data_IF_607923611991
#
_entry.id   IF_607923611991
#
_cell.length_a   1.000
_cell.length_b   1.000
_cell.length_c   1.000
_cell.angle_alpha   90.00
_cell.angle_beta   90.00
_cell.angle_gamma   90.00
#
_symmetry.space_group_name_H-M   'P 1'
#
loop_
_entity.id
_entity.type
_entity.pdbx_description
1 polymer ?
#
# COMPACT_ATOMS: atom_id res chain seq x y z
N UNK A 1 -39.27 -45.82 40.65
CA UNK A 1 -38.19 -46.84 41.18
C UNK A 1 -37.32 -45.97 41.74
N UNK A 2 -37.01 -46.68 42.93
CA UNK A 2 -36.23 -46.01 43.93
C UNK A 2 -34.66 -45.84 43.51
N UNK A 3 -33.73 -44.71 43.57
CA UNK A 3 -32.70 -44.50 43.23
C UNK A 3 -31.76 -45.01 44.36
N UNK A 4 -30.85 -45.77 44.30
CA UNK A 4 -29.90 -46.48 45.29
C UNK A 4 -28.91 -45.38 45.84
N UNK A 5 -28.94 -44.92 47.05
CA UNK A 5 -27.99 -44.88 48.26
C UNK A 5 -27.54 -46.02 48.05
N UNK A 6 -26.03 -45.65 47.50
CA UNK A 6 -24.89 -45.76 47.87
C UNK A 6 -24.10 -46.05 48.75
N UNK A 7 -24.33 -46.24 50.02
CA UNK A 7 -23.51 -46.11 51.31
C UNK A 7 -22.33 -46.84 51.01
N UNK A 8 -21.03 -46.05 50.90
CA UNK A 8 -19.99 -46.59 51.36
C UNK A 8 -19.70 -46.99 52.74
N UNK A 9 -19.63 -48.07 53.28
CA UNK A 9 -19.27 -48.73 54.65
C UNK A 9 -17.54 -48.64 54.49
N UNK A 10 -17.17 -47.26 55.16
CA UNK A 10 -15.55 -46.85 55.62
C UNK A 10 -15.10 -48.65 56.31
N UNK A 11 -14.03 -48.90 55.88
CA UNK A 11 -12.78 -49.81 56.44
C UNK A 11 -12.35 -49.29 57.23
N UNK A 12 -12.32 -49.99 58.37
CA UNK A 12 -10.90 -48.97 59.59
C UNK A 12 -10.03 -48.71 59.48
N UNK A 13 -9.28 -49.15 58.54
CA UNK A 13 -7.63 -49.14 58.55
C UNK A 13 -7.50 -47.97 57.11
N UNK A 14 -8.34 -47.26 56.46
CA UNK A 14 -7.33 -46.57 55.15
C UNK A 14 -7.33 -44.91 55.72
N UNK A 15 -5.91 -44.67 55.90
CA UNK A 15 -5.37 -43.76 55.98
C UNK A 15 -6.19 -43.10 54.87
N UNK A 16 -6.57 -41.49 55.33
CA UNK A 16 -7.32 -39.86 54.48
C UNK A 16 -6.05 -39.70 53.45
N UNK A 17 -6.77 -40.05 52.50
CA UNK A 17 -5.69 -39.93 50.79
C UNK A 17 -6.16 -38.14 51.10
N UNK A 18 -4.91 -37.24 51.49
CA UNK A 18 -4.74 -35.92 51.07
C UNK A 18 -4.89 -35.45 49.45
N UNK A 19 -5.65 -34.67 49.24
CA UNK A 19 -6.08 -34.57 47.99
C UNK A 19 -4.93 -33.16 47.58
N UNK A 20 -4.56 -33.16 46.13
CA UNK A 20 -3.63 -32.39 45.67
C UNK A 20 -3.90 -30.67 45.91
N UNK A 21 -2.97 -30.00 46.13
CA UNK A 21 -2.94 -28.34 46.86
C UNK A 21 -3.79 -27.47 45.27
N UNK A 22 -3.97 -26.62 45.56
CA UNK A 22 -4.92 -26.05 44.92
C UNK A 22 -4.16 -24.45 44.30
N UNK A 23 -3.86 -24.11 43.52
CA UNK A 23 -2.67 -23.19 42.52
C UNK A 23 -3.67 -22.30 41.81
N UNK A 24 -4.35 -20.96 42.39
CA UNK A 24 -5.23 -20.15 41.82
C UNK A 24 -4.67 -19.30 40.37
N UNK A 25 -3.46 -19.75 40.10
CA UNK A 25 -2.91 -18.78 39.02
C UNK A 25 -2.25 -20.00 37.89
N UNK A 26 -2.37 -21.28 37.94
CA UNK A 26 -2.65 -22.24 37.52
C UNK A 26 -3.34 -22.67 36.30
N UNK A 27 -3.60 -23.21 35.27
CA UNK A 27 -4.53 -23.49 34.00
C UNK A 27 -4.95 -24.56 35.13
N UNK A 28 -6.17 -25.06 35.19
CA UNK A 28 -7.12 -26.33 35.91
C UNK A 28 -6.80 -27.60 34.83
N UNK A 29 -6.76 -27.52 34.05
CA UNK A 29 -6.60 -28.65 32.89
C UNK A 29 -5.08 -29.24 32.83
N UNK A 30 -3.86 -28.61 32.79
CA UNK A 30 -2.60 -28.88 32.63
C UNK A 30 -1.81 -28.27 33.19
N UNK A 31 -2.10 -27.15 33.99
CA UNK A 31 -1.25 -26.25 35.38
C UNK A 31 -0.10 -25.30 34.76
N UNK A 32 -0.49 -24.96 33.98
CA UNK A 32 0.39 -23.81 32.77
C UNK A 32 0.03 -22.74 33.76
N UNK A 33 1.44 -22.06 34.02
CA UNK A 33 0.88 -20.74 35.16
C UNK A 33 1.56 -19.97 33.85
N UNK A 34 1.27 -18.75 34.00
CA UNK A 34 1.89 -17.42 33.11
C UNK A 34 2.47 -17.02 33.42
N UNK A 35 3.67 -16.54 31.93
CA UNK A 35 4.83 -15.77 32.50
C UNK A 35 4.63 -14.64 33.27
N UNK A 36 3.42 -13.84 33.24
CA UNK A 36 3.04 -12.58 33.99
C UNK A 36 2.74 -13.19 35.54
N UNK A 37 2.48 -14.15 35.72
CA UNK A 37 2.31 -14.57 37.32
C UNK A 37 3.77 -15.01 37.72
N UNK A 38 4.22 -15.30 37.34
CA UNK A 38 5.82 -15.51 37.53
C UNK A 38 6.65 -14.57 37.82
N UNK A 39 6.23 -13.30 38.16
CA UNK A 39 6.98 -12.32 38.43
C UNK A 39 6.91 -12.03 40.00
N UNK A 40 5.68 -12.91 40.49
CA UNK A 40 5.32 -12.99 41.63
C UNK A 40 5.73 -14.62 42.80
N UNK A 41 6.02 -14.84 43.71
CA UNK A 41 5.93 -15.86 44.48
C UNK A 41 4.58 -16.38 44.30
N UNK A 42 4.15 -17.97 44.59
CA UNK A 42 2.84 -18.43 43.78
C UNK A 42 2.85 -18.77 45.04
N UNK A 43 1.10 -18.47 45.22
CA UNK A 43 0.48 -18.68 45.84
C UNK A 43 -0.19 -20.20 45.76
N UNK A 44 0.32 -20.93 46.79
CA UNK A 44 -0.48 -22.22 46.81
C UNK A 44 -1.57 -22.65 47.98
N UNK A 45 -2.49 -23.17 47.94
CA UNK A 45 -3.70 -23.03 48.46
C UNK A 45 -4.21 -24.63 48.75
N UNK A 46 -4.44 -25.59 50.23
CA UNK A 46 -4.95 -26.18 50.54
C UNK A 46 -5.80 -26.19 52.21
N UNK A 47 -6.50 -27.16 51.76
CA UNK A 47 -7.28 -27.31 53.06
C UNK A 47 -7.06 -28.04 54.59
N UNK A 48 -6.65 -27.63 55.44
CA UNK A 48 -6.63 -28.48 56.76
C UNK A 48 -7.38 -30.12 56.59
N UNK A 49 -7.03 -31.05 56.41
CA UNK A 49 -6.81 -32.38 56.83
C UNK A 49 -7.83 -32.94 57.45
N UNK A 50 -8.51 -33.94 57.73
CA UNK A 50 -9.25 -34.83 58.92
C UNK A 50 -7.79 -35.57 59.58
N UNK A 51 -8.32 -35.44 60.70
CA UNK A 51 -7.24 -35.78 61.95
C UNK A 51 -6.00 -34.95 61.96
N UNK A 52 -6.15 -33.55 61.77
CA UNK A 52 -5.19 -32.57 61.96
C UNK A 52 -5.24 -32.14 63.52
N UNK A 53 -4.02 -32.39 63.93
CA UNK A 53 -4.06 -31.67 65.50
C UNK A 53 -3.15 -30.95 65.69
N UNK A 54 -3.41 -29.67 66.76
CA UNK A 54 -2.23 -29.07 67.20
C UNK A 54 -0.92 -29.24 67.16
N UNK A 55 0.23 -28.17 66.70
CA UNK A 55 1.30 -28.56 66.32
C UNK A 55 1.96 -29.65 65.25
N UNK A 56 0.98 -29.66 64.78
CA UNK A 56 1.24 -30.32 63.05
C UNK A 56 1.34 -29.58 62.46
N UNK A 57 3.19 -29.79 61.69
CA UNK A 57 3.30 -29.14 60.34
C UNK A 57 3.11 -29.65 59.08
N UNK A 58 3.59 -28.55 58.35
CA UNK A 58 2.81 -29.43 56.80
C UNK A 58 3.84 -28.00 56.32
N UNK A 59 4.48 -28.46 54.96
CA UNK A 59 5.30 -28.03 53.88
C UNK A 59 5.33 -28.31 51.88
N UNK A 60 5.04 -27.17 51.29
CA UNK A 60 5.39 -27.91 50.05
C UNK A 60 6.15 -28.28 49.85
N UNK A 61 6.31 -28.98 48.46
CA UNK A 61 7.21 -29.85 47.65
C UNK A 61 7.43 -29.82 46.62
N UNK A 62 8.16 -29.66 45.73
CA UNK A 62 8.12 -29.32 43.84
C UNK A 62 9.01 -30.43 43.70
N UNK A 63 8.86 -31.47 42.77
CA UNK A 63 9.67 -32.74 42.34
C UNK A 63 10.12 -33.41 43.53
N UNK A 64 9.70 -33.91 44.89
CA UNK A 64 10.03 -34.79 46.13
C UNK A 64 10.63 -33.51 47.12
N UNK A 65 11.31 -32.53 46.48
CA UNK A 65 12.06 -31.58 47.11
C UNK A 65 11.53 -30.30 47.84
N UNK A 66 11.73 -30.22 49.33
CA UNK A 66 11.01 -29.51 50.07
C UNK A 66 11.00 -27.89 50.05
N UNK A 67 10.13 -26.74 49.88
CA UNK A 67 10.27 -25.72 48.99
C UNK A 67 9.40 -25.33 50.03
N UNK A 68 9.57 -23.53 50.09
CA UNK A 68 9.34 -22.48 50.89
C UNK A 68 9.46 -22.85 52.45
N UNK A 69 8.50 -21.81 52.79
CA UNK A 69 8.52 -22.19 54.75
C UNK A 69 7.61 -23.14 55.13
N UNK A 70 7.63 -24.11 55.82
CA UNK A 70 7.27 -24.86 56.71
C UNK A 70 6.30 -23.95 57.42
N UNK A 71 4.52 -24.39 57.83
CA UNK A 71 3.71 -23.88 58.05
C UNK A 71 3.63 -25.36 59.90
N UNK A 72 2.85 -24.30 60.78
CA UNK A 72 2.38 -25.41 61.81
C UNK A 72 1.48 -24.61 62.20
N UNK A 73 0.32 -26.02 62.89
CA UNK A 73 -0.91 -25.76 63.48
C UNK A 73 -0.73 -25.00 64.60
N UNK A 74 -0.75 -23.88 65.08
CA UNK A 74 -0.80 -23.24 66.34
C UNK A 74 -1.30 -21.70 65.94
N UNK A 75 -2.92 -21.53 66.27
CA UNK A 75 -3.36 -22.21 67.49
C UNK A 75 -4.29 -23.36 65.93
N UNK A 76 -4.59 -24.23 66.70
CA UNK A 76 -5.23 -25.45 65.21
C UNK A 76 -6.49 -24.99 64.66
N UNK A 77 -6.21 -24.75 63.68
CA UNK A 77 -7.26 -24.14 62.73
C UNK A 77 -8.92 -25.61 62.09
N UNK A 78 -10.21 -25.21 62.37
CA UNK A 78 -11.03 -26.36 62.18
C UNK A 78 -10.79 -26.64 60.61
N UNK A 79 -11.17 -28.31 60.70
CA UNK A 79 -10.59 -28.86 59.39
C UNK A 79 -11.35 -28.18 58.08
N UNK A 80 -10.77 -28.18 56.94
CA UNK A 80 -11.29 -27.56 56.07
C UNK A 80 -11.08 -26.12 55.89
N UNK A 81 -10.36 -25.44 56.81
CA UNK A 81 -9.46 -23.82 56.75
C UNK A 81 -8.77 -24.12 55.85
N UNK A 82 -8.31 -23.11 54.77
CA UNK A 82 -8.24 -22.68 53.48
C UNK A 82 -6.39 -22.43 54.62
N UNK A 83 -5.45 -23.28 54.36
CA UNK A 83 -4.05 -22.83 54.54
C UNK A 83 -3.37 -22.24 53.24
N UNK A 84 -2.15 -21.31 53.07
CA UNK A 84 -1.49 -20.84 52.49
C UNK A 84 -0.27 -20.71 52.42
N UNK A 85 0.62 -21.71 51.61
CA UNK A 85 1.70 -21.46 51.76
C UNK A 85 2.30 -20.88 49.95
N UNK A 86 3.92 -20.38 49.85
CA UNK A 86 3.84 -19.91 48.81
C UNK A 86 5.41 -20.46 48.00
N UNK A 87 5.25 -20.70 47.23
CA UNK A 87 6.76 -21.18 46.05
C UNK A 87 7.39 -19.78 45.71
N UNK A 88 8.16 -19.74 46.49
CA UNK A 88 9.61 -18.99 45.56
C UNK A 88 9.75 -18.88 44.45
N UNK A 89 9.67 -18.10 43.53
CA UNK A 89 9.81 -18.04 41.97
C UNK A 89 11.41 -17.73 41.65
N UNK A 90 12.06 -17.06 42.08
CA UNK A 90 13.43 -17.28 42.50
C UNK A 90 14.10 -17.44 42.67
N UNK A 91 13.61 -18.99 43.12
CA UNK A 91 14.08 -20.19 43.37
C UNK A 91 13.62 -20.91 43.03
N UNK A 92 12.92 -21.58 42.75
CA UNK A 92 12.12 -22.59 42.59
C UNK A 92 11.55 -23.35 41.43
N UNK A 93 10.93 -22.33 40.32
CA UNK A 93 10.45 -22.32 39.09
C UNK A 93 11.18 -21.17 38.40
N UNK A 94 12.49 -21.61 37.91
CA UNK A 94 13.39 -20.88 36.95
C UNK A 94 13.34 -20.97 35.66
N UNK A 95 13.44 -22.77 35.76
CA UNK A 95 13.47 -23.41 34.61
C UNK A 95 11.96 -23.51 33.69
N UNK A 96 11.73 -23.61 32.56
CA UNK A 96 10.79 -24.30 31.55
C UNK A 96 10.42 -25.70 31.94
N UNK A 97 9.96 -26.34 31.80
CA UNK A 97 9.37 -27.32 32.53
C UNK A 97 7.75 -27.77 33.18
N UNK A 98 7.45 -29.32 33.39
CA UNK A 98 6.86 -29.71 34.44
C UNK A 98 7.13 -29.51 35.59
N UNK A 99 6.49 -29.52 36.99
CA UNK A 99 7.11 -29.07 37.90
C UNK A 99 5.62 -30.26 38.80
N UNK A 100 5.96 -31.56 39.76
CA UNK A 100 5.23 -32.01 40.64
C UNK A 100 5.01 -31.31 41.85
N UNK A 101 4.42 -30.64 42.23
CA UNK A 101 3.82 -30.01 43.64
C UNK A 101 3.06 -30.84 44.02
N UNK A 102 3.40 -31.05 45.53
CA UNK A 102 2.60 -31.97 46.70
C UNK A 102 2.48 -31.18 47.55
N UNK A 103 2.05 -31.38 49.00
CA UNK A 103 2.74 -30.62 50.14
C UNK A 103 2.60 -32.02 51.34
N UNK A 104 3.20 -31.98 52.38
CA UNK A 104 3.64 -32.64 53.36
C UNK A 104 3.23 -32.57 54.85
N UNK A 105 2.88 -33.29 55.43
CA UNK A 105 2.57 -33.60 56.54
C UNK A 105 3.02 -33.68 57.33
N UNK A 106 3.35 -33.53 59.18
CA UNK A 106 4.24 -34.17 60.07
C UNK A 106 3.48 -34.25 61.03
N UNK A 107 2.57 -35.30 61.84
CA UNK A 107 2.18 -34.90 62.73
C UNK A 107 2.94 -35.16 63.97
N UNK A 108 2.74 -34.85 65.01
CA UNK A 108 2.88 -34.60 66.29
C UNK A 108 2.31 -35.22 67.69
N UNK A 109 2.98 -35.69 68.73
CA UNK A 109 4.56 -36.14 68.31
C UNK A 109 5.26 -37.32 67.83
N UNK A 110 4.14 -37.31 66.85
CA UNK A 110 4.76 -39.23 66.70
C UNK A 110 5.73 -39.24 65.03
N UNK A 111 5.95 -37.55 64.66
CA UNK A 111 7.17 -37.29 63.69
C UNK A 111 6.45 -38.21 62.13
N UNK A 112 5.17 -38.89 62.37
CA UNK A 112 4.30 -39.36 60.93
C UNK A 112 4.47 -38.61 59.81
N UNK A 113 5.11 -38.88 58.84
CA UNK A 113 4.86 -38.46 57.40
C UNK A 113 4.05 -38.66 56.35
N UNK A 114 3.10 -37.93 55.91
CA UNK A 114 1.81 -38.17 54.72
C UNK A 114 2.00 -37.02 53.85
N UNK A 115 2.32 -37.34 52.47
CA UNK A 115 1.64 -36.60 51.31
C UNK A 115 0.68 -36.51 50.44
N UNK A 116 0.32 -35.49 49.99
CA UNK A 116 -0.88 -35.18 48.93
C UNK A 116 -0.71 -36.06 47.87
N UNK A 117 -1.78 -36.01 47.07
CA UNK A 117 -1.97 -35.94 45.66
C UNK A 117 -0.87 -35.05 45.10
N UNK A 118 -0.33 -35.21 43.46
CA UNK A 118 0.63 -34.22 43.03
C UNK A 118 -0.97 -33.69 42.18
N UNK A 119 -0.17 -32.32 42.34
CA UNK A 119 -0.77 -31.06 41.03
C UNK A 119 0.84 -31.20 40.26
N UNK A 120 0.13 -31.40 38.85
CA UNK A 120 1.31 -30.46 37.95
C UNK A 120 1.05 -29.26 37.81
N UNK A 121 2.34 -28.74 37.85
CA UNK A 121 2.61 -27.56 37.08
C UNK A 121 3.49 -27.30 36.02
N UNK A 122 2.83 -26.33 35.40
CA UNK A 122 3.93 -26.48 34.06
C UNK A 122 4.45 -24.13 33.72
N UNK A 123 5.93 -24.15 33.63
CA UNK A 123 6.27 -23.30 33.48
C UNK A 123 6.91 -23.34 31.99
N UNK A 124 6.29 -22.28 31.12
CA UNK A 124 6.91 -21.58 29.84
C UNK A 124 6.95 -20.21 30.16
N UNK A 125 8.87 -19.78 29.69
CA UNK A 125 8.96 -18.85 29.55
C UNK A 125 9.81 -18.46 28.03
N UNK A 126 9.73 -19.60 27.41
CA UNK A 126 10.40 -19.30 26.08
C UNK A 126 9.44 -18.83 24.93
N UNK A 127 9.58 -17.99 24.72
CA UNK A 127 9.03 -17.14 23.54
C UNK A 127 8.55 -18.32 22.06
N UNK A 128 7.83 -17.94 21.46
CA UNK A 128 7.76 -19.12 20.08
C UNK A 128 8.45 -18.43 18.77
N UNK A 129 8.59 -18.77 18.30
CA UNK A 129 9.58 -18.81 16.59
C UNK A 129 10.80 -18.13 17.36
N UNK A 130 11.66 -19.59 17.96
CA UNK A 130 13.19 -19.26 18.01
C UNK A 130 13.79 -18.95 16.91
N UNK A 131 14.43 -19.19 15.85
CA UNK A 131 14.78 -18.97 14.76
C UNK A 131 14.34 -18.25 13.77
N UNK A 132 13.75 -17.16 14.65
CA UNK A 132 13.16 -15.84 13.27
C UNK A 132 11.62 -16.24 13.04
N UNK A 133 10.74 -15.97 12.75
CA UNK A 133 9.27 -15.88 12.51
C UNK A 133 9.80 -15.86 10.67
N UNK A 134 9.49 -16.80 9.99
CA UNK A 134 9.44 -15.82 8.22
C UNK A 134 8.00 -15.02 7.77
N UNK A 135 8.10 -14.90 6.04
CA UNK A 135 7.15 -14.11 5.94
C UNK A 135 5.79 -14.67 6.18
N UNK A 136 4.84 -14.23 5.79
CA UNK A 136 3.59 -14.54 5.35
C UNK A 136 4.11 -14.84 3.81
N UNK A 137 3.10 -15.57 2.88
CA UNK A 137 3.17 -16.10 1.74
C UNK A 137 1.99 -15.64 1.38
N UNK A 138 1.19 -15.13 0.25
CA UNK A 138 0.62 -14.50 -0.45
C UNK A 138 0.46 -14.85 -1.86
N UNK A 139 -0.76 -14.76 -2.42
CA UNK A 139 -0.84 -15.60 -3.91
C UNK A 139 0.03 -14.39 -5.06
N UNK A 140 0.29 -15.24 -6.45
CA UNK A 140 0.90 -14.40 -6.71
C UNK A 140 0.94 -12.93 -7.56
N UNK A 141 -0.78 -13.79 -7.70
CA UNK A 141 -1.19 -12.28 -8.67
C UNK A 141 -1.56 -10.65 -7.93
N UNK A 142 -1.39 -10.88 -6.09
CA UNK A 142 -0.77 -9.51 -4.97
C UNK A 142 0.79 -9.10 -5.41
N UNK A 143 1.84 -9.95 -5.19
CA UNK A 143 3.39 -10.09 -5.23
C UNK A 143 3.71 -8.57 -6.16
N UNK A 144 3.67 -8.37 -7.01
CA UNK A 144 3.88 -7.61 -7.75
C UNK A 144 2.90 -6.44 -7.93
N UNK A 145 1.92 -6.06 -6.72
CA UNK A 145 1.19 -5.13 -6.60
C UNK A 145 -0.26 -5.48 -6.77
N UNK A 146 -1.26 -5.42 -5.52
CA UNK A 146 -2.92 -5.84 -5.79
C UNK A 146 -3.75 -4.61 -6.52
N UNK A 147 -4.44 -5.04 -7.00
CA UNK A 147 -5.53 -4.34 -8.07
C UNK A 147 -6.74 -4.65 -7.07
N UNK A 148 -7.63 -3.41 -6.69
CA UNK A 148 -8.99 -3.72 -6.58
C UNK A 148 -10.14 -4.68 -7.55
N UNK A 149 -9.68 -4.94 -8.50
CA UNK A 149 -9.85 -5.83 -9.31
C UNK A 149 -9.56 -7.43 -9.56
N UNK A 150 -8.29 -7.85 -9.35
CA UNK A 150 -8.08 -8.85 -8.50
C UNK A 150 -8.36 -9.30 -7.73
N UNK A 151 -8.39 -8.38 -6.30
CA UNK A 151 -9.02 -8.51 -4.80
C UNK A 151 -10.18 -9.28 -5.03
N UNK A 152 -11.09 -8.45 -5.95
CA UNK A 152 -12.53 -8.81 -6.18
C UNK A 152 -12.45 -10.18 -6.55
N UNK A 153 -11.65 -10.45 -7.82
CA UNK A 153 -11.98 -11.69 -8.39
C UNK A 153 -11.29 -13.02 -7.64
N UNK A 154 -10.93 -12.79 -6.49
CA UNK A 154 -10.60 -13.55 -5.48
C UNK A 154 -11.47 -13.42 -4.16
N UNK A 155 -12.58 -12.83 -4.15
CA UNK A 155 -13.78 -13.12 -3.10
C UNK A 155 -13.41 -12.01 -2.14
N UNK A 156 -12.89 -10.53 -2.74
CA UNK A 156 -12.72 -9.25 -1.91
C UNK A 156 -11.73 -9.97 -0.43
N UNK A 157 -10.56 -10.66 -0.81
CA UNK A 157 -9.91 -10.97 0.71
C UNK A 157 -8.74 -11.62 -0.08
N UNK A 158 -7.80 -10.95 0.62
CA UNK A 158 -6.26 -11.72 0.43
C UNK A 158 -5.90 -12.21 1.71
N UNK A 159 -5.65 -13.83 1.05
CA UNK A 159 -5.23 -14.93 2.12
C UNK A 159 -3.62 -14.76 1.99
N UNK A 160 -3.10 -14.51 3.37
CA UNK A 160 -1.95 -14.57 3.92
C UNK A 160 -1.64 -15.87 4.54
N UNK A 161 -0.14 -16.80 4.12
CA UNK A 161 -0.36 -18.14 4.42
C UNK A 161 0.67 -17.81 5.55
N UNK A 162 0.69 -18.45 6.56
CA UNK A 162 2.12 -19.01 7.59
C UNK A 162 2.48 -20.12 7.72
N UNK A 163 3.55 -20.46 7.30
CA UNK A 163 3.95 -22.29 7.38
C UNK A 163 4.81 -22.57 8.42
N UNK A 164 3.72 -22.92 9.54
CA UNK A 164 4.66 -23.33 10.69
C UNK A 164 4.90 -22.40 11.43
N UNK A 165 5.93 -22.48 12.63
CA UNK A 165 6.82 -21.93 13.25
C UNK A 165 7.37 -22.97 14.87
N UNK A 166 8.77 -22.65 14.98
CA UNK A 166 9.14 -23.34 16.15
C UNK A 166 8.35 -23.01 18.07
N UNK A 167 7.64 -24.15 18.21
CA UNK A 167 7.06 -24.14 19.25
C UNK A 167 5.35 -23.77 19.04
N UNK A 168 5.21 -23.94 17.99
CA UNK A 168 3.90 -24.00 17.27
C UNK A 168 2.74 -24.76 18.30
N UNK A 169 2.14 -24.51 19.06
CA UNK A 169 1.33 -25.11 20.16
C UNK A 169 -0.41 -24.34 19.92
N UNK A 170 -1.20 -25.44 20.13
CA UNK A 170 -2.80 -24.74 20.19
C UNK A 170 -2.90 -23.76 21.69
N UNK A 171 -4.00 -22.42 20.91
CA UNK A 171 -4.04 -21.62 21.86
C UNK A 171 -3.22 -20.16 21.46
N UNK A 172 -1.58 -20.57 21.03
CA UNK A 172 -0.92 -19.81 20.41
C UNK A 172 -1.90 -18.63 19.70
N UNK A 173 -1.51 -16.92 20.07
CA UNK A 173 -2.51 -15.97 19.37
C UNK A 173 -1.26 -15.05 18.03
N UNK A 174 -1.83 -15.60 16.60
CA UNK A 174 -1.40 -14.89 15.83
C UNK A 174 -1.63 -13.51 15.50
N UNK A 175 -0.75 -12.58 15.42
CA UNK A 175 -1.32 -10.84 15.52
C UNK A 175 -0.46 -10.33 14.61
N UNK A 176 -1.30 -10.10 13.48
CA UNK A 176 -1.06 -9.31 12.07
C UNK A 176 -0.91 -7.94 12.33
N UNK A 177 0.28 -7.38 11.12
CA UNK A 177 0.06 -5.83 10.95
C UNK A 177 0.10 -5.64 9.36
N UNK A 178 -0.03 -4.31 8.90
CA UNK A 178 0.63 -3.44 7.98
C UNK A 178 0.47 -2.23 8.34
N UNK A 179 2.46 -2.04 8.33
CA UNK A 179 2.96 -0.90 8.58
C UNK A 179 3.14 -0.78 10.45
N UNK A 180 1.86 0.22 10.58
CA UNK A 180 1.89 0.35 11.97
C UNK A 180 0.32 0.29 12.37
N UNK A 181 -0.60 -0.70 11.41
CA UNK A 181 -2.20 -0.46 11.68
C UNK A 181 -2.02 -2.03 12.02
N UNK A 182 -3.08 -2.76 12.78
CA UNK A 182 -3.17 -3.75 13.34
C UNK A 182 -4.14 -4.55 12.51
N UNK A 183 -3.57 -5.98 11.89
CA UNK A 183 -4.90 -6.47 11.25
C UNK A 183 -5.26 -7.20 12.40
N UNK A 184 -5.89 -8.32 11.16
CA UNK A 184 -6.51 -9.87 11.77
C UNK A 184 -5.54 -9.95 12.76
N UNK A 185 -6.48 -10.96 13.83
CA UNK A 185 -5.67 -12.04 14.85
C UNK A 185 -6.54 -13.42 14.35
N UNK A 186 -5.35 -14.67 14.89
CA UNK A 186 -6.46 -15.65 14.89
C UNK A 186 -5.20 -15.90 16.05
N UNK A 187 -6.68 -17.29 16.96
CA UNK A 187 -6.26 -17.84 17.66
C UNK A 187 -6.16 -19.58 17.29
N UNK A 188 -5.11 -20.56 17.29
CA UNK A 188 -4.91 -21.45 17.16
C UNK A 188 -5.86 -22.31 17.98
N UNK A 189 -6.36 -23.44 17.20
CA UNK A 189 -7.49 -24.67 17.61
C UNK A 189 -6.93 -25.82 18.31
N UNK A 190 -5.60 -25.64 17.44
CA UNK A 190 -4.14 -27.02 18.09
C UNK A 190 -4.87 -28.01 16.72
N UNK A 191 -5.27 -28.18 15.70
CA UNK A 191 -5.57 -28.87 14.13
C UNK A 191 -4.50 -28.78 13.43
N UNK A 192 -3.70 -27.33 13.46
CA UNK A 192 -3.39 -26.62 12.63
C UNK A 192 -1.91 -27.77 12.44
N UNK A 193 -1.32 -28.41 11.94
CA UNK A 193 -0.20 -29.42 11.67
C UNK A 193 0.98 -28.33 11.07
N UNK A 194 2.19 -28.50 11.33
CA UNK A 194 3.32 -28.01 10.69
C UNK A 194 3.17 -28.30 9.51
N UNK A 195 2.52 -29.47 8.60
CA UNK A 195 2.18 -29.37 7.63
C UNK A 195 1.13 -28.54 6.70
N UNK A 196 0.58 -28.26 7.24
CA UNK A 196 -0.66 -27.07 6.73
C UNK A 196 -0.55 -25.22 7.25
N UNK A 197 -0.72 -24.74 6.00
CA UNK A 197 -0.74 -23.24 6.10
C UNK A 197 -1.73 -23.14 7.01
N UNK A 198 -1.40 -22.08 8.16
CA UNK A 198 -2.16 -21.09 8.81
C UNK A 198 -2.61 -20.05 8.03
N UNK A 199 -4.00 -19.89 7.34
CA UNK A 199 -4.32 -18.95 6.74
C UNK A 199 -4.77 -17.56 8.15
N UNK A 200 -4.54 -16.67 7.36
CA UNK A 200 -5.28 -15.39 7.77
C UNK A 200 -5.60 -14.52 6.70
N UNK A 201 -6.64 -14.11 6.78
CA UNK A 201 -7.44 -13.53 6.20
C UNK A 201 -7.57 -12.05 6.17
N UNK A 202 -7.18 -11.38 5.10
CA UNK A 202 -7.50 -10.12 5.04
C UNK A 202 -8.37 -9.38 4.19
N UNK A 203 -9.34 -8.92 4.77
CA UNK A 203 -10.81 -8.62 3.86
C UNK A 203 -10.15 -7.28 3.23
N UNK A 204 -11.43 -6.54 2.10
CA UNK A 204 -11.21 -5.66 1.75
C UNK A 204 -11.66 -4.25 2.15
N UNK A 205 -12.41 -4.40 3.10
CA UNK A 205 -12.63 -3.26 4.36
C UNK A 205 -11.42 -2.89 4.66
N UNK A 206 -10.61 -4.26 5.36
CA UNK A 206 -9.57 -3.87 5.85
C UNK A 206 -8.15 -2.63 5.00
N UNK A 207 -8.30 -3.78 3.95
CA UNK A 207 -7.36 -3.33 3.05
C UNK A 207 -7.13 -1.79 2.25
N UNK A 208 -8.52 -1.61 2.19
CA UNK A 208 -8.92 -0.15 1.72
C UNK A 208 -8.82 1.12 2.19
N UNK A 209 -9.03 0.60 3.79
CA UNK A 209 -8.83 1.35 4.78
C UNK A 209 -7.26 1.93 5.52
N UNK A 210 -6.21 0.82 4.43
CA UNK A 210 -5.12 1.30 4.62
C UNK A 210 -5.11 2.95 4.25
N UNK A 211 -4.02 3.88 4.42
CA UNK A 211 -2.61 4.98 3.86
C UNK A 211 -2.40 4.06 2.85
N UNK A 212 -2.14 5.25 1.95
CA UNK A 212 -0.97 5.05 0.78
C UNK A 212 0.07 5.41 0.60
N UNK A 213 1.17 5.05 0.90
CA UNK A 213 1.33 3.11 0.99
C UNK A 213 0.90 2.65 2.21
N UNK A 214 0.66 1.51 2.29
CA UNK A 214 0.23 0.55 3.10
C UNK A 214 1.56 0.28 4.52
N UNK A 215 2.84 0.23 3.58
CA UNK A 215 4.00 0.11 4.80
C UNK A 215 3.97 -1.62 4.31
N UNK A 216 5.14 -2.79 5.13
CA UNK A 216 5.43 -3.67 4.87
C UNK A 216 4.34 -4.10 5.90
N UNK A 217 3.81 -5.64 5.33
CA UNK A 217 3.09 -6.92 6.19
C UNK A 217 4.14 -7.76 7.08
N UNK A 218 3.70 -8.10 8.40
CA UNK A 218 4.45 -9.41 9.46
C UNK A 218 3.52 -9.51 10.58
N UNK A 219 3.91 -10.37 11.10
CA UNK A 219 2.86 -10.97 12.38
C UNK A 219 4.16 -11.15 13.66
N UNK A 220 3.32 -11.70 14.63
CA UNK A 220 3.60 -11.97 16.00
C UNK A 220 3.36 -13.38 16.14
N UNK A 221 3.63 -13.75 17.33
CA UNK A 221 2.78 -15.01 17.60
C UNK A 221 3.34 -14.65 18.98
N UNK A 222 1.93 -14.79 20.26
CA UNK A 222 2.01 -14.88 21.51
C UNK A 222 1.16 -16.41 22.28
N UNK A 223 2.30 -17.18 22.88
CA UNK A 223 2.20 -18.28 23.35
C UNK A 223 1.02 -18.02 24.31
N UNK A 224 0.71 -19.70 24.84
CA UNK A 224 -0.61 -19.72 25.89
C UNK A 224 -0.10 -19.11 27.79
N UNK A 225 1.47 -19.30 27.40
CA UNK A 225 1.93 -18.58 28.69
C UNK A 225 2.24 -17.17 28.77
N UNK A 226 1.16 -16.10 27.84
CA UNK A 226 1.48 -15.08 27.28
C UNK A 226 3.57 -14.60 26.73
N UNK A 227 4.49 -15.34 26.24
CA UNK A 227 5.40 -15.03 25.51
C UNK A 227 5.32 -14.90 24.44
N UNK A 228 5.48 -13.55 23.66
CA UNK A 228 5.44 -12.69 22.22
C UNK A 228 6.65 -13.09 22.23
N UNK A 229 6.88 -13.18 20.44
CA UNK A 229 7.55 -13.95 19.40
C UNK A 229 8.66 -12.14 19.47
N UNK A 230 9.69 -12.09 18.69
CA UNK A 230 10.51 -11.76 17.77
C UNK A 230 9.23 -10.92 16.31
N UNK A 231 9.12 -9.84 16.08
CA UNK A 231 8.13 -9.85 14.26
C UNK A 231 8.48 -10.70 13.34
N UNK A 232 7.73 -11.13 12.26
CA UNK A 232 8.41 -12.16 11.29
C UNK A 232 9.18 -11.18 10.47
N UNK A 233 9.82 -12.04 9.83
CA UNK A 233 10.03 -11.11 8.13
C UNK A 233 9.34 -10.47 7.72
N UNK A 234 9.43 -9.10 7.30
CA UNK A 234 8.72 -8.12 6.77
C UNK A 234 8.18 -8.65 5.23
N UNK A 235 7.13 -8.07 4.11
CA UNK A 235 7.10 -7.69 2.91
C UNK A 235 6.27 -6.97 2.65
N UNK A 236 6.34 -6.41 1.43
CA UNK A 236 5.92 -5.04 1.31
C UNK A 236 5.01 -5.63 -0.14
N UNK A 237 3.60 -5.21 -0.18
CA UNK A 237 2.42 -5.49 -1.36
C UNK A 237 2.36 -4.20 -1.53
N UNK A 238 2.65 -3.74 -3.08
CA UNK A 238 2.28 -2.23 -3.60
C UNK A 238 0.24 -2.42 -3.42
N UNK A 239 -0.42 -2.02 -3.35
CA UNK A 239 -2.30 -1.92 -2.92
C UNK A 239 -2.51 -1.06 -3.63
N UNK A 240 -3.09 -1.44 -5.09
CA UNK A 240 -3.86 0.03 -5.72
C UNK A 240 -5.42 -0.92 -5.64
N UNK A 241 -5.94 -0.27 -4.39
CA UNK A 241 -7.41 -0.67 -3.81
C UNK A 241 -8.52 0.46 -4.01
N UNK A 242 -8.11 1.80 -4.69
CA UNK A 242 -8.72 2.91 -5.05
C UNK A 242 -9.47 2.46 -6.55
N UNK A 243 -10.80 3.06 -6.37
CA UNK A 243 -12.07 2.34 -7.41
C UNK A 243 -11.61 3.47 -8.34
N UNK A 244 -11.41 3.39 -9.52
CA UNK A 244 -11.28 3.95 -10.50
C UNK A 244 -12.57 4.46 -10.81
N UNK A 245 -13.26 5.48 -11.36
CA UNK A 245 -14.00 6.46 -11.48
C UNK A 245 -13.89 6.44 -13.71
N UNK A 246 -14.36 6.24 -14.15
CA UNK A 246 -14.12 6.44 -15.43
C UNK A 246 -15.33 7.15 -16.35
N UNK A 247 -14.92 8.30 -17.24
CA UNK A 247 -15.90 9.16 -17.91
C UNK A 247 -16.58 10.12 -17.24
N UNK A 248 -15.11 11.22 -16.37
CA UNK A 248 -15.05 11.97 -16.06
C UNK A 248 -15.14 12.83 -17.49
N UNK A 249 -15.57 14.45 -17.40
CA UNK A 249 -15.99 15.45 -18.07
C UNK A 249 -14.36 15.10 -18.92
N UNK A 250 -14.73 15.81 -20.39
CA UNK A 250 -13.58 15.65 -21.40
C UNK A 250 -12.66 17.20 -20.89
N UNK A 251 -11.30 16.78 -21.11
CA UNK A 251 -10.33 18.33 -21.14
C UNK A 251 -11.47 19.16 -22.40
N UNK A 252 -11.30 20.49 -22.24
CA UNK A 252 -11.42 21.40 -23.43
C UNK A 252 -10.34 22.82 -23.62
N UNK A 253 -10.58 22.86 -24.92
CA UNK A 253 -9.49 24.09 -25.17
C UNK A 253 -10.38 24.69 -26.41
N UNK A 254 -10.16 26.24 -26.27
CA UNK A 254 -11.32 27.12 -26.58
C UNK A 254 -10.86 27.45 -27.92
N UNK A 255 -12.06 27.39 -28.41
CA UNK A 255 -12.43 28.03 -29.94
C UNK A 255 -11.59 26.67 -30.88
N UNK A 256 -11.27 25.61 -30.26
CA UNK A 256 -11.02 24.59 -31.10
C UNK A 256 -11.94 24.11 -32.29
N UNK A 257 -11.27 24.26 -33.60
CA UNK A 257 -12.26 23.79 -34.89
C UNK A 257 -11.93 22.16 -35.60
N UNK A 258 -11.02 21.53 -34.16
CA UNK A 258 -10.91 20.50 -34.20
C UNK A 258 -9.67 19.88 -35.20
N UNK A 259 -8.69 20.79 -35.51
CA UNK A 259 -7.33 20.77 -35.63
C UNK A 259 -6.38 21.24 -35.00
N UNK A 260 -5.66 21.49 -34.78
CA UNK A 260 -4.16 22.12 -33.57
C UNK A 260 -2.83 22.56 -34.90
N UNK A 261 -2.64 23.20 -35.61
CA UNK A 261 -2.10 23.90 -36.45
C UNK A 261 -0.65 24.35 -35.56
N UNK A 262 0.08 24.76 -36.54
CA UNK A 262 1.93 24.92 -36.61
C UNK A 262 1.60 26.12 -35.36
N UNK A 263 1.00 27.35 -36.04
CA UNK A 263 1.01 28.47 -35.52
C UNK A 263 0.19 28.12 -33.80
N UNK A 264 -0.78 27.70 -34.14
CA UNK A 264 -1.76 27.29 -32.03
C UNK A 264 -0.32 26.71 -31.65
N UNK A 265 0.04 25.06 -32.34
CA UNK A 265 1.09 24.47 -31.10
C UNK A 265 2.63 25.46 -30.68
N UNK A 266 2.84 25.97 -31.79
CA UNK A 266 3.78 27.29 -31.49
C UNK A 266 3.96 28.28 -30.34
N UNK A 267 1.97 28.58 -30.34
CA UNK A 267 1.83 29.61 -29.42
C UNK A 267 1.56 28.90 -28.30
N UNK A 268 1.66 27.74 -27.82
CA UNK A 268 1.13 27.03 -26.72
C UNK A 268 -0.27 26.14 -27.05
N UNK A 269 -0.96 25.09 -26.56
CA UNK A 269 -2.59 25.15 -26.45
C UNK A 269 -2.67 25.36 -24.84
N UNK A 270 -3.10 25.91 -24.39
CA UNK A 270 -4.22 25.81 -23.53
C UNK A 270 -5.28 24.54 -23.09
N UNK A 271 -5.34 23.48 -22.45
CA UNK A 271 -6.11 22.62 -22.00
C UNK A 271 -6.71 23.00 -20.63
N UNK A 272 -8.16 22.87 -20.70
CA UNK A 272 -8.80 23.46 -19.33
C UNK A 272 -9.51 21.78 -19.20
N UNK A 273 -9.58 21.75 -17.25
CA UNK A 273 -10.31 20.67 -16.93
C UNK A 273 -11.61 21.08 -16.06
N UNK A 274 -12.80 20.27 -16.68
CA UNK A 274 -13.73 21.17 -16.01
C UNK A 274 -13.96 20.72 -14.64
N UNK A 275 -14.61 21.35 -14.07
CA UNK A 275 -14.94 21.32 -12.70
C UNK A 275 -16.27 19.46 -12.79
N UNK A 276 -15.83 18.74 -12.33
CA UNK A 276 -17.24 17.73 -11.40
C UNK A 276 -17.32 17.78 -10.12
N UNK A 277 -18.09 16.86 -9.96
CA UNK A 277 -18.56 17.08 -8.18
C UNK A 277 -17.12 15.86 -7.65
N UNK A 278 -17.15 14.96 -8.57
CA UNK A 278 -15.78 13.87 -8.10
C UNK A 278 -14.75 14.30 -7.50
N UNK A 279 -14.55 15.49 -8.52
CA UNK A 279 -12.62 16.26 -7.50
C UNK A 279 -12.86 16.78 -6.17
N UNK A 280 -11.83 16.21 -5.91
CA UNK A 280 -11.87 17.08 -4.01
C UNK A 280 -10.90 18.06 -4.30
N UNK A 281 -10.54 18.78 -2.75
CA UNK A 281 -9.37 19.18 -2.30
C UNK A 281 -8.11 18.04 -2.54
N UNK A 282 -6.99 18.89 -2.73
CA UNK A 282 -5.71 17.57 -2.44
C UNK A 282 -5.77 17.00 -3.61
N UNK A 283 -6.73 16.10 -4.53
CA UNK A 283 -6.48 15.83 -5.46
C UNK A 283 -5.83 16.54 -6.21
N UNK A 284 -4.76 15.68 -7.27
CA UNK A 284 -3.82 16.29 -8.49
C UNK A 284 -4.43 15.44 -9.98
N UNK A 285 -4.18 16.20 -10.52
CA UNK A 285 -4.50 15.80 -12.10
C UNK A 285 -2.88 15.84 -12.90
N UNK A 286 -3.30 14.51 -13.43
CA UNK A 286 -2.43 14.47 -14.61
C UNK A 286 -3.36 14.39 -16.22
N UNK A 287 -2.78 15.36 -17.41
CA UNK A 287 -2.61 15.29 -18.25
C UNK A 287 -1.84 14.83 -19.25
N UNK A 288 -2.64 13.97 -20.11
CA UNK A 288 -2.26 12.97 -21.23
C UNK A 288 -2.50 13.82 -22.20
N UNK A 289 -1.32 13.74 -23.42
CA UNK A 289 -1.58 14.62 -24.55
C UNK A 289 -0.68 13.42 -25.71
N UNK A 290 -1.31 12.03 -25.57
CA UNK A 290 -1.76 11.28 -26.50
C UNK A 290 -0.54 10.27 -25.69
N UNK A 291 0.85 10.43 -25.86
CA UNK A 291 1.66 9.42 -24.95
C UNK A 291 2.27 10.11 -24.17
N UNK A 292 2.33 11.38 -24.30
CA UNK A 292 2.83 12.41 -23.62
C UNK A 292 2.08 13.04 -22.06
N UNK A 293 3.00 13.19 -20.94
CA UNK A 293 2.23 13.74 -19.77
C UNK A 293 2.85 15.09 -19.20
N UNK A 294 1.99 15.98 -18.51
CA UNK A 294 1.74 17.32 -17.83
C UNK A 294 1.29 17.15 -16.88
N UNK A 295 2.14 17.32 -15.31
CA UNK A 295 1.78 17.29 -14.27
C UNK A 295 2.29 16.62 -13.72
N UNK A 296 1.97 15.48 -12.41
CA UNK A 296 0.70 16.17 -11.56
C UNK A 296 0.43 17.49 -11.26
N UNK A 297 -0.84 18.18 -11.61
CA UNK A 297 -0.99 19.90 -10.81
C UNK A 297 -1.98 19.76 -9.85
N UNK A 298 -1.85 20.12 -8.32
CA UNK A 298 -3.08 19.96 -7.45
C UNK A 298 -3.93 21.13 -7.28
N UNK A 299 -5.19 20.50 -6.91
CA UNK A 299 -6.35 21.18 -7.04
C UNK A 299 -6.59 21.86 -5.87
N UNK A 300 -6.15 23.31 -6.08
CA UNK A 300 -6.53 24.40 -5.62
C UNK A 300 -8.13 24.73 -4.88
N UNK A 301 -8.34 24.80 -3.51
CA UNK A 301 -9.51 24.57 -2.59
C UNK A 301 -10.53 25.90 -3.43
N UNK A 302 -9.70 26.73 -3.62
CA UNK A 302 -10.64 27.92 -4.23
C UNK A 302 -11.08 28.12 -5.67
N UNK A 303 -10.40 26.63 -6.38
CA UNK A 303 -10.63 26.74 -7.70
C UNK A 303 -11.93 25.92 -7.57
N UNK A 304 -12.29 24.79 -6.06
CA UNK A 304 -13.78 23.72 -6.38
C UNK A 304 -15.10 25.01 -6.37
N UNK A 305 -15.30 24.99 -8.04
CA UNK A 305 -16.56 24.88 -7.57
C UNK A 305 -16.82 25.99 -9.07
N UNK A 306 -15.89 26.59 -9.64
CA UNK A 306 -15.37 27.46 -11.11
C UNK A 306 -15.72 26.27 -12.15
N UNK A 307 -16.12 26.76 -12.81
CA UNK A 307 -16.47 26.27 -14.64
C UNK A 307 -15.33 25.12 -14.88
N UNK A 308 -13.78 25.19 -14.80
CA UNK A 308 -12.51 24.68 -14.92
C UNK A 308 -11.68 25.11 -13.80
N UNK A 309 -10.90 24.35 -12.73
CA UNK A 309 -10.33 24.24 -11.87
C UNK A 309 -8.87 23.92 -12.41
N UNK A 310 -8.51 23.84 -13.18
CA UNK A 310 -7.05 23.79 -13.69
C UNK A 310 -6.87 24.33 -15.11
N UNK A 311 -5.50 24.66 -15.38
CA UNK A 311 -5.11 25.11 -16.62
C UNK A 311 -4.11 25.05 -17.35
N UNK A 312 -3.57 23.99 -18.42
CA UNK A 312 -2.33 22.75 -18.64
C UNK A 312 -2.17 24.27 -20.00
N UNK A 313 -0.77 24.20 -19.85
CA UNK A 313 -0.55 25.25 -21.25
C UNK A 313 0.92 24.06 -21.98
N UNK A 314 -0.31 23.24 -22.52
CA UNK A 314 0.82 22.32 -23.49
C UNK A 314 1.49 23.33 -25.05
N UNK A 315 3.22 22.93 -23.96
CA UNK A 315 4.49 23.88 -24.78
C UNK A 315 4.65 23.12 -26.36
N UNK A 316 5.05 23.68 -27.39
CA UNK A 316 5.31 22.65 -28.54
C UNK A 316 6.53 21.85 -28.69
N UNK A 317 7.24 22.03 -27.46
CA UNK A 317 7.68 20.32 -27.09
C UNK A 317 7.31 19.27 -27.35
N UNK A 318 6.31 19.44 -26.11
CA UNK A 318 5.32 18.31 -26.51
C UNK A 318 4.45 17.79 -27.39
N UNK A 319 4.18 18.65 -28.07
CA UNK A 319 3.17 18.60 -29.26
C UNK A 319 3.91 17.93 -30.30
N UNK A 320 5.22 18.67 -30.24
CA UNK A 320 6.15 17.91 -31.38
C UNK A 320 6.24 16.70 -31.30
N UNK A 321 7.02 16.62 -29.35
CA UNK A 321 7.37 14.90 -29.04
C UNK A 321 6.26 13.80 -29.70
N UNK A 322 5.09 14.34 -29.42
CA UNK A 322 3.78 13.66 -29.79
C UNK A 322 3.47 13.67 -31.11
N UNK A 323 4.42 13.89 -32.42
CA UNK A 323 3.97 14.14 -34.11
C UNK A 323 2.94 14.73 -34.01
N UNK A 324 2.68 14.93 -35.77
CA UNK A 324 1.44 14.75 -36.52
C UNK A 324 0.56 13.87 -36.10
N UNK A 325 -1.03 14.16 -36.20
CA UNK A 325 -1.78 13.08 -36.06
C UNK A 325 -2.79 12.91 -35.57
N UNK A 326 -3.95 12.23 -34.92
CA UNK A 326 -4.95 12.18 -34.13
C UNK A 326 -4.41 12.11 -32.85
N UNK A 327 -4.67 12.82 -31.84
CA UNK A 327 -4.39 12.96 -30.20
C UNK A 327 -5.70 12.95 -29.41
N UNK A 328 -5.50 11.49 -28.55
CA UNK A 328 -6.27 11.79 -27.62
C UNK A 328 -5.81 12.90 -26.32
N UNK A 329 -6.53 13.56 -25.51
CA UNK A 329 -5.86 14.50 -24.71
C UNK A 329 -7.18 14.24 -23.17
N UNK A 330 -7.10 13.35 -22.58
CA UNK A 330 -7.64 13.05 -21.56
C UNK A 330 -6.65 13.53 -19.91
N UNK A 331 -7.20 13.06 -18.81
CA UNK A 331 -6.68 13.13 -17.47
C UNK A 331 -6.92 12.47 -16.67
N UNK A 332 -6.26 11.69 -15.78
CA UNK A 332 -6.36 10.88 -14.81
C UNK A 332 -6.28 11.97 -13.37
N UNK A 333 -7.03 11.77 -12.20
CA UNK A 333 -7.44 12.05 -10.71
C UNK A 333 -6.22 11.08 -9.90
N UNK A 334 -5.67 11.83 -9.50
CA UNK A 334 -4.78 11.07 -8.77
C UNK A 334 -5.60 11.56 -7.10
N UNK A 335 -5.64 10.45 -6.53
CA UNK A 335 -6.28 10.51 -5.20
C UNK A 335 -4.97 9.70 -3.90
N UNK A 336 -4.18 10.56 -2.75
CA UNK A 336 -3.76 9.68 -2.30
C UNK A 336 -2.40 8.70 -3.17
N UNK A 337 -1.91 9.29 -4.36
CA UNK A 337 -1.01 8.44 -4.82
C UNK A 337 -1.46 7.85 -5.75
N UNK A 338 -2.89 7.66 -6.07
CA UNK A 338 -3.43 6.22 -6.91
C UNK A 338 -4.63 7.26 -7.67
N UNK A 339 -4.70 6.53 -8.82
CA UNK A 339 -5.76 6.67 -9.95
C UNK A 339 -7.19 6.62 -9.30
N UNK A 340 -7.79 7.62 -9.09
CA UNK A 340 -9.07 7.45 -8.65
C UNK A 340 -10.34 7.55 -9.71
N UNK A 341 -9.63 8.38 -10.70
CA UNK A 341 -10.84 8.38 -12.24
C UNK A 341 -9.96 9.36 -13.27
N UNK A 342 -10.78 9.05 -14.45
CA UNK A 342 -10.10 9.29 -15.49
C UNK A 342 -11.68 9.15 -16.58
N UNK A 343 -10.99 10.97 -17.59
CA UNK A 343 -12.50 11.29 -17.90
C UNK A 343 -12.10 10.42 -19.44
N UNK A 344 -13.47 11.07 -20.03
CA UNK A 344 -13.33 11.08 -21.61
C UNK A 344 -12.25 11.76 -22.41
N UNK A 345 -11.77 11.20 -23.39
CA UNK A 345 -10.74 11.65 -24.16
C UNK A 345 -12.05 12.49 -25.53
N UNK A 346 -10.96 13.81 -25.30
CA UNK A 346 -11.05 14.59 -26.46
C UNK A 346 -9.95 14.59 -27.34
N UNK A 347 -10.80 14.13 -28.83
CA UNK A 347 -9.77 14.15 -29.78
C UNK A 347 -9.52 14.89 -30.92
N UNK A 348 -8.53 15.34 -30.92
CA UNK A 348 -7.46 16.52 -31.53
C UNK A 348 -7.12 16.07 -32.80
N UNK A 349 -7.19 16.71 -34.17
CA UNK A 349 -5.85 16.36 -35.49
C UNK A 349 -5.03 17.18 -35.39
N UNK A 350 -3.93 16.72 -34.65
CA UNK A 350 -2.49 17.68 -34.70
C UNK A 350 -1.87 17.95 -35.43
N UNK A 351 -1.56 18.93 -36.87
CA UNK A 351 -0.80 19.64 -37.91
C UNK A 351 0.40 20.32 -37.68
N UNK A 352 1.26 20.13 -37.71
CA UNK A 352 2.47 20.78 -37.10
C UNK A 352 3.51 20.38 -38.25
N UNK A 353 3.01 19.67 -39.62
CA UNK A 353 4.18 19.79 -40.76
C UNK A 353 4.02 21.20 -41.30
N UNK A 354 4.93 21.91 -41.21
CA UNK A 354 5.30 23.07 -42.38
C UNK A 354 5.47 22.41 -43.52
N UNK A 355 4.67 22.78 -44.82
CA UNK A 355 4.72 23.01 -46.31
C UNK A 355 6.45 22.76 -46.49
N UNK A 356 7.38 24.00 -45.48
CA UNK A 356 8.58 23.37 -46.12
C UNK A 356 9.27 23.72 -44.78
N UNK A 357 9.86 22.43 -44.01
CA UNK A 357 10.75 22.65 -42.76
C UNK A 357 11.33 23.38 -42.78
N UNK A 358 12.22 24.27 -41.69
CA UNK A 358 13.22 25.07 -41.05
C UNK A 358 12.70 26.30 -42.14
N UNK A 359 13.85 27.58 -41.72
CA UNK A 359 13.68 28.76 -41.99
C UNK A 359 13.62 29.04 -43.81
N UNK A 360 12.68 29.40 -44.10
CA UNK A 360 12.70 29.50 -45.99
C UNK A 360 13.68 30.84 -45.81
N UNK A 361 14.26 31.05 -47.36
CA UNK A 361 15.68 31.79 -47.75
C UNK A 361 14.21 33.03 -48.05
N UNK A 362 14.81 34.53 -47.38
CA UNK A 362 14.21 35.32 -47.83
C UNK A 362 13.98 35.81 -49.84
N UNK A 363 13.06 36.38 -50.25
CA UNK A 363 13.15 36.29 -51.74
C UNK A 363 13.79 37.85 -51.53
N UNK A 364 14.55 37.95 -52.74
CA UNK A 364 15.24 39.00 -53.19
C UNK A 364 14.53 39.74 -54.98
N UNK A 365 14.13 41.37 -54.17
CA UNK A 365 13.59 42.00 -54.87
C UNK A 365 14.83 42.66 -55.87
N UNK A 366 14.15 42.54 -57.67
CA UNK A 366 14.84 43.76 -58.33
C UNK A 366 14.04 44.64 -59.44
N UNK A 367 14.46 45.51 -59.78
CA UNK A 367 13.91 46.63 -60.68
C UNK A 367 13.89 45.79 -62.03
N UNK A 368 12.91 46.41 -62.60
CA UNK A 368 12.87 45.64 -64.47
C UNK A 368 12.68 46.72 -65.37
N UNK A 369 13.77 47.87 -65.08
CA UNK A 369 14.11 48.87 -66.12
C UNK A 369 14.82 48.63 -66.97
N UNK A 370 15.46 49.09 -67.80
CA UNK A 370 16.56 48.47 -69.19
C UNK A 370 18.09 48.94 -68.48
N UNK A 371 18.30 49.79 -66.52
CA UNK A 371 19.02 49.90 -66.38
C UNK A 371 18.96 50.02 -64.39
N UNK A 372 18.17 48.46 -64.03
CA UNK A 372 17.71 48.91 -62.44
C UNK A 372 19.52 48.55 -62.16
N UNK A 373 18.91 49.04 -60.70
CA UNK A 373 20.17 49.22 -59.72
C UNK A 373 20.49 47.39 -59.23
N UNK A 374 21.44 47.62 -59.37
CA UNK A 374 22.45 46.43 -58.84
C UNK A 374 22.29 45.94 -57.53
N UNK A 375 21.81 46.93 -56.58
CA UNK A 375 21.45 47.30 -55.11
C UNK A 375 20.01 45.63 -55.17
N UNK A 376 20.50 44.89 -54.07
CA UNK A 376 19.41 43.75 -53.77
C UNK A 376 18.27 44.60 -53.28
N UNK A 377 16.77 44.16 -53.14
CA UNK A 377 15.79 44.95 -52.17
C UNK A 377 16.15 46.17 -52.56
N UNK A 378 16.38 46.92 -53.27
CA UNK A 378 16.27 48.18 -53.82
C UNK A 378 15.63 48.72 -55.05
N UNK A 379 14.73 49.52 -54.69
CA UNK A 379 13.88 50.06 -55.84
C UNK A 379 14.06 51.72 -56.28
N UNK A 380 14.79 51.68 -57.43
CA UNK A 380 15.37 53.19 -57.31
C UNK A 380 14.36 53.77 -58.40
N UNK A 381 14.41 55.05 -58.54
CA UNK A 381 13.13 56.56 -59.04
C UNK A 381 13.10 55.72 -60.74
N UNK A 382 13.90 54.79 -61.54
CA UNK A 382 13.63 54.42 -62.86
C UNK A 382 12.62 53.15 -62.52
N UNK A 383 12.87 52.64 -61.73
CA UNK A 383 12.14 51.32 -61.43
C UNK A 383 10.76 51.52 -60.60
N UNK A 384 10.80 52.81 -59.92
CA UNK A 384 9.28 53.50 -58.90
C UNK A 384 8.31 53.12 -59.56
N UNK A 385 8.02 53.67 -60.85
CA UNK A 385 6.53 53.15 -61.64
C UNK A 385 6.90 51.88 -62.12
N UNK A 386 7.68 50.76 -62.21
CA UNK A 386 7.81 49.77 -62.57
C UNK A 386 7.08 48.50 -62.06
N UNK A 387 6.75 47.33 -62.71
CA UNK A 387 6.75 46.33 -61.95
C UNK A 387 8.10 45.32 -61.16
N UNK A 388 8.49 44.80 -60.54
CA UNK A 388 9.57 44.22 -59.65
C UNK A 388 9.76 42.86 -60.23
N UNK A 389 10.99 43.12 -59.90
CA UNK A 389 11.30 40.89 -59.97
C UNK A 389 11.35 40.29 -58.77
N UNK A 390 10.39 39.65 -58.26
CA UNK A 390 10.73 38.86 -57.20
C UNK A 390 11.92 37.28 -57.62
N UNK A 391 12.90 37.09 -56.89
CA UNK A 391 13.68 36.26 -57.01
C UNK A 391 13.80 35.17 -56.00
N UNK A 392 13.05 33.53 -55.82
CA UNK A 392 12.75 33.05 -54.82
C UNK A 392 13.36 31.97 -55.46
N UNK A 393 14.84 31.80 -54.13
CA UNK A 393 15.50 30.78 -54.30
C UNK A 393 14.94 29.20 -54.39
N UNK A 394 15.47 28.54 -55.13
CA UNK A 394 14.73 27.22 -55.14
C UNK A 394 15.20 26.30 -53.24
N UNK A 395 14.11 25.94 -53.36
CA UNK A 395 14.47 24.84 -51.95
C UNK A 395 14.04 23.61 -52.38
N UNK A 396 14.75 22.58 -52.18
CA UNK A 396 14.78 21.53 -52.67
C UNK A 396 13.38 20.54 -52.52
N UNK A 397 13.29 21.24 -50.90
CA UNK A 397 11.96 20.25 -49.74
C UNK A 397 10.33 21.51 -51.28
N UNK A 398 10.63 21.86 -51.76
CA UNK A 398 9.18 22.27 -52.73
C UNK A 398 8.74 21.55 -53.40
N UNK A 399 7.46 21.25 -53.00
CA UNK A 399 6.72 20.29 -53.84
C UNK A 399 5.23 21.03 -54.85
N UNK A 400 5.29 20.32 -55.70
CA UNK A 400 4.17 20.46 -56.84
C UNK A 400 2.82 20.86 -55.90
N UNK A 401 2.11 21.84 -56.86
CA UNK A 401 0.94 22.33 -55.85
C UNK A 401 1.01 22.81 -54.80
N UNK A 402 2.36 23.37 -53.54
CA UNK A 402 2.28 24.18 -52.69
C UNK A 402 2.13 25.57 -53.79
N UNK A 403 1.37 26.42 -52.49
CA UNK A 403 1.14 27.82 -53.27
C UNK A 403 2.63 28.92 -52.31
N UNK A 404 2.91 29.48 -52.95
CA UNK A 404 4.07 30.49 -52.84
C UNK A 404 3.00 31.56 -52.88
N UNK A 405 2.96 32.64 -51.71
CA UNK A 405 2.67 33.98 -51.56
C UNK A 405 3.54 34.52 -50.99
N UNK A 406 3.98 36.13 -51.67
CA UNK A 406 5.12 36.88 -51.82
C UNK A 406 4.78 38.10 -50.99
N UNK A 407 5.34 38.91 -50.03
CA UNK A 407 4.89 40.28 -49.39
C UNK A 407 5.90 41.12 -49.75
N UNK A 408 5.67 41.75 -49.15
CA UNK A 408 6.82 43.45 -49.53
C UNK A 408 6.32 44.09 -48.41
N UNK A 409 6.71 44.80 -47.57
CA UNK A 409 6.61 45.76 -47.06
C UNK A 409 5.39 45.57 -46.14
N UNK A 410 4.78 44.13 -46.00
CA UNK A 410 3.44 43.65 -45.58
C UNK A 410 2.23 43.67 -46.47
N UNK A 411 2.38 43.80 -47.44
CA UNK A 411 1.26 43.72 -48.59
C UNK A 411 1.81 42.69 -49.63
N UNK A 412 0.62 41.77 -50.09
CA UNK A 412 0.83 40.89 -51.10
C UNK A 412 1.15 41.45 -52.18
N UNK A 413 1.89 41.21 -52.84
CA UNK A 413 2.71 41.90 -54.19
C UNK A 413 2.62 41.14 -55.59
N UNK A 414 2.25 39.80 -56.01
CA UNK A 414 2.06 38.88 -56.76
C UNK A 414 0.45 39.37 -57.47
N UNK A 415 0.28 39.46 -58.63
CA UNK A 415 -1.00 39.12 -59.23
C UNK A 415 -1.92 38.37 -58.01
N UNK A 416 -1.54 37.07 -58.36
CA UNK A 416 -2.56 35.81 -57.36
C UNK A 416 -1.55 35.25 -56.79
N UNK A 417 -1.35 34.66 -55.70
CA UNK A 417 -0.33 33.27 -55.66
C UNK A 417 0.27 32.24 -56.22
N UNK A 418 1.25 32.46 -56.05
CA UNK A 418 1.65 31.38 -57.45
C UNK A 418 2.00 29.56 -56.89
N UNK A 419 1.19 29.33 -57.76
CA UNK A 419 1.43 27.24 -57.51
C UNK A 419 2.41 26.89 -58.12
N UNK A 420 3.28 26.50 -57.37
CA UNK A 420 4.62 25.36 -57.66
C UNK A 420 3.97 24.54 -58.73
N UNK A 421 4.24 24.46 -59.52
CA UNK A 421 4.33 22.83 -60.76
C UNK A 421 5.41 22.17 -60.86
N UNK A 422 4.67 20.76 -61.14
CA UNK A 422 5.58 19.75 -61.63
C UNK A 422 7.20 19.79 -62.25
N UNK A 423 6.70 21.45 -62.75
CA UNK A 423 8.11 21.31 -63.72
C UNK A 423 8.98 22.76 -63.62
N UNK A 424 8.22 23.10 -62.21
CA UNK A 424 9.58 24.09 -61.37
C UNK A 424 10.22 22.77 -60.19
N UNK A 425 9.56 21.95 -59.75
CA UNK A 425 9.78 21.20 -59.04
C UNK A 425 11.05 20.29 -60.10
N UNK A 426 11.23 19.72 -61.22
CA UNK A 426 12.01 19.15 -62.15
C UNK A 426 12.96 20.06 -62.31
N UNK A 427 12.64 21.27 -62.58
CA UNK A 427 13.75 22.35 -63.01
C UNK A 427 15.16 23.01 -61.90
N UNK A 428 14.18 22.33 -60.74
CA UNK A 428 15.13 22.90 -59.03
C UNK A 428 15.95 24.48 -59.43
N UNK A 429 15.16 25.81 -59.95
CA UNK A 429 16.11 26.81 -60.52
C UNK A 429 15.20 27.62 -59.74
N UNK A 430 15.80 28.77 -59.47
CA UNK A 430 15.48 30.42 -58.89
C UNK A 430 13.67 30.60 -59.47
N UNK A 431 13.21 30.79 -58.91
CA UNK A 431 11.96 31.10 -59.39
C UNK A 431 11.83 33.03 -59.82
N UNK A 432 11.68 32.88 -60.87
CA UNK A 432 11.54 34.66 -61.43
C UNK A 432 9.96 34.61 -61.15
N UNK A 433 9.10 35.49 -60.54
CA UNK A 433 8.19 36.10 -60.14
C UNK A 433 7.84 37.80 -60.30
N UNK A 434 6.52 37.86 -60.85
CA UNK A 434 6.64 39.20 -61.19
C UNK A 434 5.65 39.87 -60.05
N UNK A 435 6.61 41.20 -59.14
CA UNK A 435 5.81 41.85 -58.21
C UNK A 435 5.34 43.15 -58.95
N UNK A 436 3.89 43.01 -58.62
CA UNK A 436 2.85 44.46 -59.22
C UNK A 436 3.32 45.34 -58.66
N UNK A 437 3.50 46.40 -59.17
CA UNK A 437 3.18 48.11 -59.01
C UNK A 437 2.15 48.47 -58.35
N UNK A 438 0.88 47.88 -58.86
CA UNK A 438 -0.31 47.99 -58.80
C UNK A 438 -0.75 47.26 -57.51
N UNK A 439 0.17 47.07 -56.60
CA UNK A 439 -0.31 46.10 -55.04
C UNK A 439 0.43 47.43 -54.14
#
# INVERSE_FOLDING_TARGET
MRQKNTFYTRGPNQEPTLIPPFVPVADEVDGLIKTADLANDIIVEFSVWEGARLQDSYQLRLNGDEVGLAGQLIPLPPVGTLLRLTIPVDTELKDDGAYELDYMTIGYPSGAKQSSQIKTLVVDRTAPGAHQLGYMDFPAEAKDGLTLEELQSMGGVLTGSIFGYSGLNRGDVIKTYWGNVPGPELELNGLEDESQAIEILFTQEFLTALGSPAGATYYTVTDRAGNTSAESQKITIPLFLTEVTPGLPAPVIDNNDGVIDYAEAMASVEVKIPFSSFLMEGDQVLLHWGSEELGPAAIAVEDLGEPFILFFDVPYLIIEQAQSGLRDIKYDVIRNGQVAGTSDPLEVLVNIELPVPGVLDKPTIKGSSSTPSNEDNFIDENDFELDATVLVNWNPLFKANQILTVFWGGQEVLEQPYTLTNSDVVAGRTLLLTALNSK
#
